data_IF_480206583185
#
_entry.id   IF_480206583185
#
_cell.length_a   1.000
_cell.length_b   1.000
_cell.length_c   1.000
_cell.angle_alpha   90.00
_cell.angle_beta   90.00
_cell.angle_gamma   90.00
#
_symmetry.space_group_name_H-M   'P 1'
#
loop_
_entity.id
_entity.type
_entity.pdbx_description
1 polymer ?
#
# COMPACT_ATOMS: atom_id res chain seq x y z
N UNK A 1 -39.57 -10.82 -38.03
CA UNK A 1 -38.06 -11.25 -38.17
C UNK A 1 -37.59 -10.46 -37.79
N UNK A 2 -36.66 -10.21 -36.52
CA UNK A 2 -35.79 -9.36 -35.55
C UNK A 2 -34.60 -9.20 -36.00
N UNK A 3 -34.41 -8.01 -36.70
CA UNK A 3 -33.09 -7.89 -37.17
C UNK A 3 -31.47 -8.17 -36.16
N UNK A 4 -30.91 -8.67 -36.09
CA UNK A 4 -30.06 -9.21 -35.13
C UNK A 4 -28.47 -8.29 -35.95
N UNK A 5 -28.82 -6.57 -34.99
CA UNK A 5 -27.87 -5.66 -34.78
C UNK A 5 -26.69 -6.05 -34.29
N UNK A 6 -25.63 -6.59 -35.13
CA UNK A 6 -24.16 -6.83 -34.64
C UNK A 6 -23.47 -5.22 -33.77
N UNK A 7 -23.46 -5.28 -32.98
CA UNK A 7 -22.36 -4.18 -32.76
C UNK A 7 -20.98 -4.64 -32.15
N UNK A 8 -20.34 -4.40 -33.05
CA UNK A 8 -18.94 -4.63 -33.32
C UNK A 8 -17.47 -3.47 -32.28
N UNK A 9 -18.57 -3.31 -31.47
CA UNK A 9 -17.71 -2.10 -30.75
C UNK A 9 -16.89 -2.98 -29.50
N UNK A 10 -15.41 -2.71 -29.04
CA UNK A 10 -15.09 -3.28 -28.43
C UNK A 10 -15.68 -2.97 -27.18
N UNK A 11 -14.89 -4.29 -25.59
CA UNK A 11 -15.46 -3.63 -24.69
C UNK A 11 -14.77 -2.33 -24.15
N UNK A 12 -15.00 -1.72 -23.59
CA UNK A 12 -15.03 -0.13 -23.10
C UNK A 12 -13.34 -0.20 -22.17
N UNK A 13 -13.48 -1.32 -21.36
CA UNK A 13 -12.09 -1.23 -20.47
C UNK A 13 -11.45 -1.96 -21.18
N UNK A 14 -11.02 -3.31 -21.73
CA UNK A 14 -10.13 -4.05 -22.05
C UNK A 14 -9.61 -4.26 -23.60
N UNK A 15 -10.60 -3.01 -24.07
CA UNK A 15 -10.41 -3.17 -25.52
C UNK A 15 -10.45 -4.45 -26.39
N UNK A 16 -10.95 -5.43 -26.16
CA UNK A 16 -10.85 -6.56 -27.01
C UNK A 16 -12.50 -6.77 -27.19
N UNK A 17 -12.84 -7.38 -28.10
CA UNK A 17 -13.66 -7.63 -29.08
C UNK A 17 -14.74 -8.49 -27.76
N UNK A 18 -15.97 -8.69 -27.88
CA UNK A 18 -16.91 -9.32 -26.89
C UNK A 18 -17.89 -9.69 -27.86
N UNK A 19 -17.88 -11.22 -27.70
CA UNK A 19 -19.11 -12.09 -28.04
C UNK A 19 -20.31 -12.21 -27.68
N UNK A 20 -20.14 -12.46 -25.96
CA UNK A 20 -20.96 -12.72 -25.25
C UNK A 20 -20.54 -11.58 -23.99
N UNK A 21 -21.79 -10.69 -23.45
CA UNK A 21 -21.92 -9.61 -22.61
C UNK A 21 -22.63 -9.18 -22.26
N UNK A 22 -22.51 -7.95 -21.56
CA UNK A 22 -23.62 -7.64 -20.81
C UNK A 22 -23.88 -6.49 -22.00
N UNK A 23 -24.79 -5.78 -22.50
CA UNK A 23 -25.52 -4.78 -23.55
C UNK A 23 -25.35 -3.61 -22.74
N UNK A 24 -25.13 -2.16 -23.06
CA UNK A 24 -25.19 -0.54 -23.02
C UNK A 24 -26.33 -0.82 -23.54
N UNK A 25 -27.50 0.26 -22.55
CA UNK A 25 -28.51 0.42 -23.43
C UNK A 25 -29.08 1.79 -24.23
N UNK A 26 -27.52 2.76 -23.54
CA UNK A 26 -27.47 4.25 -24.81
C UNK A 26 -26.76 3.63 -25.92
N UNK A 27 -25.51 3.02 -25.78
CA UNK A 27 -24.57 2.83 -26.85
C UNK A 27 -24.61 1.51 -27.61
N UNK A 28 -25.33 0.43 -27.15
CA UNK A 28 -25.33 -0.46 -27.46
C UNK A 28 -24.04 -1.10 -27.40
N UNK A 29 -23.49 -1.14 -26.62
CA UNK A 29 -22.08 -1.69 -26.83
C UNK A 29 -21.86 -2.71 -25.85
N UNK A 30 -21.49 -4.05 -26.23
CA UNK A 30 -20.92 -5.11 -25.47
C UNK A 30 -19.70 -4.81 -24.21
N UNK A 31 -20.15 -5.49 -23.22
CA UNK A 31 -18.79 -5.57 -22.22
C UNK A 31 -18.61 -7.02 -21.39
N UNK A 32 -17.86 -7.14 -20.95
CA UNK A 32 -17.48 -8.22 -20.34
C UNK A 32 -17.98 -7.46 -18.99
N UNK A 33 -18.55 -9.24 -18.12
CA UNK A 33 -18.92 -9.05 -16.66
C UNK A 33 -17.92 -8.56 -15.85
N UNK A 34 -16.99 -9.01 -15.48
CA UNK A 34 -15.60 -9.19 -14.94
C UNK A 34 -14.92 -7.33 -15.31
N UNK A 35 -15.42 -7.14 -16.44
CA UNK A 35 -15.11 -5.93 -16.79
C UNK A 35 -15.76 -4.13 -16.15
N UNK A 36 -16.94 -5.01 -16.16
CA UNK A 36 -17.79 -4.03 -15.57
C UNK A 36 -17.68 -3.76 -13.79
N UNK A 37 -17.95 -4.72 -13.43
CA UNK A 37 -17.58 -4.93 -12.12
C UNK A 37 -16.23 -4.12 -11.19
N UNK A 38 -15.19 -3.88 -12.12
CA UNK A 38 -14.04 -2.99 -11.69
C UNK A 38 -14.25 -1.81 -12.04
N UNK A 39 -15.14 -1.49 -12.97
CA UNK A 39 -15.25 -0.05 -12.94
C UNK A 39 -16.60 0.48 -12.25
N UNK A 40 -17.13 -0.55 -11.49
CA UNK A 40 -18.05 -0.08 -10.42
C UNK A 40 -19.36 0.61 -11.44
N UNK A 41 -19.81 -0.36 -12.75
CA UNK A 41 -20.93 0.20 -13.19
C UNK A 41 -22.01 -0.80 -12.81
N UNK A 42 -23.15 0.07 -12.48
CA UNK A 42 -24.32 -0.80 -11.55
C UNK A 42 -25.21 -1.12 -12.56
N UNK A 43 -25.55 -2.53 -12.81
CA UNK A 43 -26.27 -3.28 -13.12
C UNK A 43 -28.03 -2.84 -13.21
N UNK A 44 -28.39 -2.45 -14.21
CA UNK A 44 -30.00 -1.88 -14.60
C UNK A 44 -30.70 -3.84 -14.10
N UNK A 45 -29.61 -4.38 -15.09
CA UNK A 45 -30.97 -6.20 -15.09
C UNK A 45 -29.97 -7.05 -15.68
N UNK A 46 -30.22 -8.32 -15.42
CA UNK A 46 -29.00 -9.37 -15.58
C UNK A 46 -27.93 -9.38 -17.22
N UNK A 47 -28.47 -8.22 -17.98
CA UNK A 47 -28.27 -8.35 -19.56
C UNK A 47 -27.83 -6.90 -19.81
N UNK A 48 -28.45 -6.02 -19.26
CA UNK A 48 -28.19 -4.49 -19.38
C UNK A 48 -28.13 -3.63 -18.21
N UNK A 49 -27.14 -2.74 -18.83
CA UNK A 49 -26.28 -1.47 -18.32
C UNK A 49 -26.30 -0.36 -18.53
N UNK A 50 -25.87 1.01 -18.14
CA UNK A 50 -25.89 2.03 -18.56
C UNK A 50 -24.56 2.54 -18.06
N UNK A 51 -23.40 2.20 -19.33
CA UNK A 51 -22.16 2.62 -19.22
C UNK A 51 -22.24 4.39 -19.40
N UNK A 52 -23.00 4.83 -20.47
CA UNK A 52 -22.97 6.09 -20.92
C UNK A 52 -22.84 7.30 -19.81
N UNK A 53 -24.12 6.47 -18.21
CA UNK A 53 -24.39 7.90 -17.59
C UNK A 53 -22.71 8.20 -16.87
N UNK A 54 -21.75 7.31 -17.06
CA UNK A 54 -20.84 7.33 -16.05
C UNK A 54 -19.79 8.26 -16.23
N UNK A 55 -19.70 8.61 -17.84
CA UNK A 55 -18.81 9.98 -18.26
C UNK A 55 -19.79 11.37 -17.13
N UNK A 56 -20.39 11.12 -16.62
CA UNK A 56 -21.32 12.92 -16.13
C UNK A 56 -21.40 12.32 -14.43
N UNK A 57 -20.57 11.56 -13.83
CA UNK A 57 -20.87 10.80 -12.04
C UNK A 57 -19.92 10.76 -11.77
N UNK A 58 -18.83 11.07 -12.41
CA UNK A 58 -17.37 11.71 -11.43
C UNK A 58 -17.35 12.69 -11.15
N UNK A 59 -18.62 13.31 -11.19
CA UNK A 59 -18.36 15.17 -10.49
C UNK A 59 -19.70 15.32 -10.02
N UNK A 60 -19.35 15.17 -8.39
CA UNK A 60 -20.48 15.47 -7.82
C UNK A 60 -19.66 15.89 -6.03
N UNK A 61 -19.10 17.15 -6.19
CA UNK A 61 -19.26 18.03 -5.33
C UNK A 61 -19.47 19.48 -6.02
N UNK A 62 -20.61 19.85 -5.41
CA UNK A 62 -21.09 21.30 -5.81
C UNK A 62 -20.42 22.67 -5.46
N UNK A 63 -19.89 23.11 -7.08
CA UNK A 63 -19.39 24.37 -6.93
C UNK A 63 -20.16 24.79 -7.83
N UNK A 64 -21.16 26.02 -7.63
CA UNK A 64 -21.83 26.45 -8.33
C UNK A 64 -21.48 26.94 -9.64
N UNK A 65 -21.28 26.52 -10.90
CA UNK A 65 -20.20 27.16 -12.25
C UNK A 65 -21.25 28.16 -12.47
N UNK A 66 -20.90 29.44 -12.57
CA UNK A 66 -20.96 30.30 -13.06
C UNK A 66 -20.01 30.16 -14.60
N UNK A 67 -21.17 30.31 -15.82
CA UNK A 67 -20.93 30.36 -17.10
C UNK A 67 -19.98 31.17 -17.45
N UNK A 68 -18.76 31.12 -17.38
CA UNK A 68 -17.53 31.80 -18.14
C UNK A 68 -17.73 31.83 -19.25
N UNK A 69 -17.67 32.85 -20.38
CA UNK A 69 -18.03 32.99 -21.78
C UNK A 69 -16.91 32.23 -22.84
N UNK A 70 -17.18 31.60 -23.53
CA UNK A 70 -16.53 30.92 -24.83
C UNK A 70 -15.65 31.40 -25.83
N UNK A 71 -14.72 32.25 -24.68
CA UNK A 71 -13.73 33.01 -25.71
C UNK A 71 -12.54 33.57 -24.83
N UNK A 72 -11.26 32.42 -24.66
CA UNK A 72 -10.15 32.41 -24.58
C UNK A 72 -9.55 31.25 -25.42
N UNK A 73 -8.93 31.74 -26.76
CA UNK A 73 -7.38 31.97 -26.78
C UNK A 73 -6.66 30.79 -26.61
N UNK A 74 -5.58 30.02 -27.38
CA UNK A 74 -4.80 29.36 -27.45
C UNK A 74 -3.69 29.31 -26.11
N UNK A 75 -4.26 28.89 -25.58
CA UNK A 75 -3.54 28.23 -24.12
C UNK A 75 -2.16 27.80 -24.73
N UNK A 76 -1.16 28.23 -24.04
CA UNK A 76 0.34 27.77 -24.25
C UNK A 76 0.54 26.95 -23.74
N UNK A 77 2.12 25.84 -24.71
CA UNK A 77 1.26 24.39 -24.24
C UNK A 77 2.24 24.59 -22.95
N UNK A 78 2.83 24.80 -22.14
CA UNK A 78 3.71 25.07 -21.13
C UNK A 78 2.43 25.68 -20.03
N UNK A 79 1.24 26.43 -20.38
CA UNK A 79 0.51 26.30 -18.88
C UNK A 79 -0.88 25.31 -18.91
N UNK A 80 -0.92 24.11 -19.97
CA UNK A 80 -1.30 22.95 -20.06
C UNK A 80 -0.88 21.72 -19.35
N UNK A 81 0.94 22.17 -19.38
CA UNK A 81 1.43 20.91 -18.34
C UNK A 81 1.25 21.49 -16.99
N UNK A 82 1.50 22.68 -16.91
CA UNK A 82 1.19 23.20 -14.87
C UNK A 82 -0.31 22.90 -14.11
N UNK A 83 -1.26 23.30 -15.21
CA UNK A 83 -2.66 22.71 -15.01
C UNK A 83 -2.90 21.02 -14.94
N UNK A 84 -2.19 20.27 -15.76
CA UNK A 84 -2.35 18.96 -15.71
C UNK A 84 -0.99 18.35 -14.30
N UNK A 85 -0.46 19.23 -14.01
CA UNK A 85 0.66 18.65 -12.54
C UNK A 85 -0.70 19.72 -11.43
N UNK A 86 -1.20 20.40 -11.38
CA UNK A 86 -1.66 20.93 -10.40
C UNK A 86 -2.82 20.01 -10.24
N UNK A 87 -3.60 19.17 -11.46
CA UNK A 87 -4.66 18.09 -11.26
C UNK A 87 -4.41 16.93 -10.73
N UNK A 88 -2.79 16.69 -11.54
CA UNK A 88 -2.52 15.68 -10.41
C UNK A 88 -2.23 15.42 -8.86
N UNK A 89 -1.24 17.20 -8.34
CA UNK A 89 -1.53 16.93 -7.15
C UNK A 89 -2.69 16.71 -5.88
N UNK A 90 -3.68 17.53 -6.97
CA UNK A 90 -5.10 17.45 -6.60
C UNK A 90 -5.90 15.97 -6.07
N UNK A 91 -5.67 15.59 -7.26
CA UNK A 91 -6.15 13.77 -6.83
C UNK A 91 -4.80 12.81 -5.92
N UNK A 92 -3.77 13.23 -5.87
CA UNK A 92 -3.08 12.86 -4.93
C UNK A 92 -3.59 13.37 -3.38
N UNK A 93 -3.99 14.45 -3.38
CA UNK A 93 -4.45 15.12 -2.06
C UNK A 93 -5.50 14.22 -1.45
N UNK A 94 -6.66 14.43 -2.74
CA UNK A 94 -8.02 13.50 -2.11
C UNK A 94 -7.56 11.72 -1.97
N UNK A 95 -6.92 11.63 -2.62
CA UNK A 95 -6.50 10.08 -2.58
C UNK A 95 -5.85 9.83 -0.75
N UNK A 96 -5.16 10.76 -0.45
CA UNK A 96 -4.84 10.97 0.73
C UNK A 96 -5.38 11.40 1.69
N UNK A 97 -6.66 12.15 1.47
CA UNK A 97 -7.81 12.42 2.15
C UNK A 97 -8.81 10.97 2.24
N UNK A 98 -8.96 10.41 1.61
CA UNK A 98 -9.68 9.30 1.52
C UNK A 98 -8.99 7.96 2.86
N UNK A 99 -7.59 7.92 2.51
CA UNK A 99 -6.71 6.42 3.22
C UNK A 99 -7.18 7.48 4.43
N UNK A 100 -7.37 8.60 4.69
CA UNK A 100 -7.02 9.31 6.26
C UNK A 100 -8.62 9.02 7.07
N UNK A 101 -9.56 8.72 6.00
CA UNK A 101 -10.76 8.58 6.42
C UNK A 101 -11.09 7.50 6.58
N UNK A 102 -10.62 6.58 5.98
CA UNK A 102 -10.58 4.85 6.23
C UNK A 102 -9.93 4.07 7.61
N UNK A 103 -8.70 5.51 8.05
CA UNK A 103 -7.90 4.88 9.24
C UNK A 103 -8.34 5.42 10.04
N UNK A 104 -9.63 6.81 10.40
CA UNK A 104 -10.59 7.30 11.42
C UNK A 104 -10.70 6.11 11.46
N UNK A 105 -11.81 6.06 10.63
CA UNK A 105 -13.29 4.79 10.64
C UNK A 105 -12.94 3.12 11.45
N UNK A 106 -11.35 2.97 11.12
CA UNK A 106 -11.05 1.58 11.58
C UNK A 106 -10.66 1.95 12.94
N UNK A 107 -9.84 3.10 13.64
CA UNK A 107 -9.90 3.80 14.74
C UNK A 107 -11.17 3.76 15.71
N UNK A 108 -12.11 4.19 14.91
CA UNK A 108 -13.34 4.49 15.63
C UNK A 108 -13.92 3.00 16.61
N UNK A 109 -13.35 2.01 15.24
CA UNK A 109 -14.03 0.30 15.72
C UNK A 109 -13.56 -0.23 16.70
N UNK A 110 -12.40 -0.07 16.83
CA UNK A 110 -11.33 -0.11 17.46
C UNK A 110 -11.55 0.44 19.22
N UNK A 111 -11.74 1.34 19.12
CA UNK A 111 -12.17 2.21 20.08
C UNK A 111 -13.97 1.71 20.57
N UNK A 112 -13.86 1.22 19.81
CA UNK A 112 -15.93 1.20 20.56
C UNK A 112 -15.66 -0.82 20.74
N UNK A 113 -15.03 -1.49 20.53
CA UNK A 113 -14.22 -2.70 20.75
C UNK A 113 -13.92 -2.68 22.15
N UNK A 114 -13.15 -1.30 22.03
CA UNK A 114 -12.32 -1.74 23.57
C UNK A 114 -13.23 -1.31 24.79
N UNK A 115 -14.02 -0.33 24.23
CA UNK A 115 -15.22 0.52 25.35
C UNK A 115 -15.81 -0.99 25.82
N UNK A 116 -16.33 -1.63 24.78
CA UNK A 116 -17.68 -2.96 24.72
C UNK A 116 -16.96 -4.02 25.63
N UNK A 117 -15.45 -4.41 25.74
CA UNK A 117 -14.88 -5.29 26.41
C UNK A 117 -14.57 -5.15 28.05
N UNK A 118 -14.33 -3.36 27.93
CA UNK A 118 -13.93 -2.36 29.20
C UNK A 118 -15.55 -2.85 30.19
N UNK A 119 -16.69 -2.60 29.55
CA UNK A 119 -18.35 -2.66 30.04
C UNK A 119 -18.26 -3.96 30.45
N UNK A 120 -17.48 -5.23 29.53
CA UNK A 120 -17.63 -6.46 29.97
C UNK A 120 -17.24 -6.94 31.37
N UNK A 121 -15.91 -5.70 31.35
CA UNK A 121 -15.05 -6.56 32.25
C UNK A 121 -15.66 -5.92 33.96
N UNK A 122 -16.05 -4.86 33.85
CA UNK A 122 -16.44 -3.81 35.08
C UNK A 122 -17.81 -4.81 35.42
N UNK A 123 -18.89 -5.20 34.88
CA UNK A 123 -20.07 -6.32 34.80
C UNK A 123 -19.32 -7.65 36.11
N UNK A 124 -18.46 -8.31 35.67
CA UNK A 124 -18.02 -9.70 36.11
C UNK A 124 -17.46 -9.29 37.38
N UNK A 125 -16.45 -8.00 37.94
CA UNK A 125 -16.20 -7.87 39.19
C UNK A 125 -16.92 -7.21 40.16
N UNK A 126 -18.31 -6.62 39.55
CA UNK A 126 -19.32 -6.66 40.55
C UNK A 126 -20.26 -7.72 41.38
N UNK A 127 -20.39 -8.68 40.36
CA UNK A 127 -20.81 -9.80 40.97
C UNK A 127 -20.03 -10.83 41.80
N UNK A 128 -18.07 -11.00 41.77
CA UNK A 128 -17.31 -11.16 42.57
C UNK A 128 -17.61 -10.57 44.15
N UNK A 129 -17.89 -9.32 43.90
CA UNK A 129 -18.03 -8.33 45.58
C UNK A 129 -19.44 -8.90 46.28
N UNK A 130 -20.42 -9.37 45.71
CA UNK A 130 -21.56 -10.16 46.08
C UNK A 130 -21.39 -11.31 46.72
N UNK A 131 -20.88 -12.48 46.67
CA UNK A 131 -20.32 -13.46 47.11
C UNK A 131 -19.74 -13.83 48.21
N UNK A 132 -19.02 -12.42 48.67
CA UNK A 132 -17.85 -12.61 49.67
C UNK A 132 -18.25 -12.20 51.14
N UNK A 133 -19.94 -11.76 51.36
CA UNK A 133 -20.79 -11.64 52.80
C UNK A 133 -20.84 -13.11 53.19
N UNK A 134 -20.93 -14.50 53.12
CA UNK A 134 -21.19 -15.23 53.48
C UNK A 134 -19.69 -15.90 54.47
N UNK A 135 -20.22 -15.92 56.05
CA UNK A 135 -19.00 -16.20 57.04
C UNK A 135 -19.19 -17.78 57.66
N UNK A 136 -18.04 -18.57 56.71
CA UNK A 136 -17.97 -19.99 56.74
C UNK A 136 -17.07 -20.77 57.51
N UNK A 137 -17.23 -20.53 58.66
CA UNK A 137 -16.56 -21.40 59.74
C UNK A 137 -15.98 -22.56 58.99
N UNK A 138 -14.53 -22.65 59.00
CA UNK A 138 -13.53 -23.64 58.49
C UNK A 138 -12.70 -24.47 59.97
N UNK A 139 -12.76 -25.34 60.45
CA UNK A 139 -11.80 -26.16 61.37
C UNK A 139 -10.54 -26.23 60.56
N UNK A 140 -9.14 -26.46 61.02
CA UNK A 140 -7.80 -26.82 60.42
C UNK A 140 -7.98 -28.20 60.65
N UNK A 141 -6.80 -28.93 59.39
CA UNK A 141 -6.18 -29.87 59.80
C UNK A 141 -5.40 -30.25 58.47
N UNK A 142 -4.03 -30.58 58.38
CA UNK A 142 -3.67 -31.36 57.89
C UNK A 142 -3.45 -32.19 56.35
N UNK A 143 -1.87 -32.29 55.58
CA UNK A 143 -1.56 -32.53 54.35
C UNK A 143 -1.33 -33.93 54.76
N UNK A 144 -0.28 -34.74 54.06
CA UNK A 144 -1.03 -34.97 52.59
C UNK A 144 -1.03 -36.57 52.14
N UNK A 145 -1.83 -37.55 51.06
CA UNK A 145 -1.57 -38.46 50.45
C UNK A 145 -1.69 -38.65 49.30
N UNK A 146 -0.70 -39.01 48.43
CA UNK A 146 -0.67 -39.31 47.00
C UNK A 146 -2.10 -40.75 46.86
N UNK A 147 -2.72 -40.19 45.88
CA UNK A 147 -2.87 -41.43 44.96
C UNK A 147 -3.33 -41.14 43.85
N UNK A 148 -3.05 -41.56 42.68
CA UNK A 148 -3.48 -41.45 41.50
C UNK A 148 -4.99 -41.81 40.71
N UNK A 149 -5.15 -41.17 39.84
CA UNK A 149 -6.81 -41.95 39.29
C UNK A 149 -6.52 -40.70 37.95
N UNK A 150 -7.25 -41.98 36.95
CA UNK A 150 -6.99 -41.90 35.46
C UNK A 150 -8.38 -41.17 34.78
N UNK A 151 -7.50 -40.14 34.18
CA UNK A 151 -8.17 -39.25 32.88
C UNK A 151 -9.28 -39.76 31.83
N UNK A 152 -10.42 -39.54 32.52
CA UNK A 152 -11.26 -39.69 31.45
C UNK A 152 -11.73 -38.14 30.80
N UNK A 153 -11.96 -38.05 29.98
CA UNK A 153 -12.17 -36.31 29.38
C UNK A 153 -13.55 -36.78 29.01
N UNK A 154 -14.89 -36.14 29.53
CA UNK A 154 -16.53 -36.36 29.10
C UNK A 154 -16.33 -34.60 29.13
N UNK A 155 -16.39 -34.12 27.72
CA UNK A 155 -17.04 -32.90 27.19
C UNK A 155 -18.16 -32.79 27.92
N UNK A 156 -18.43 -32.07 28.32
CA UNK A 156 -20.09 -31.71 28.67
C UNK A 156 -20.20 -29.85 28.52
N UNK A 157 -21.18 -30.10 27.08
CA UNK A 157 -21.22 -28.67 26.37
C UNK A 157 -22.32 -27.75 27.09
N UNK A 158 -21.32 -26.30 27.88
CA UNK A 158 -22.46 -25.44 28.63
C UNK A 158 -22.90 -24.24 27.41
N UNK A 159 -24.40 -24.72 27.74
CA UNK A 159 -25.55 -23.66 27.10
C UNK A 159 -25.29 -22.71 28.09
N UNK A 160 -24.97 -21.29 26.71
CA UNK A 160 -24.79 -19.85 26.72
C UNK A 160 -26.24 -19.27 26.91
N UNK A 161 -27.19 -18.89 27.34
CA UNK A 161 -28.68 -18.38 27.43
C UNK A 161 -27.83 -16.87 27.32
N UNK A 162 -28.59 -17.09 26.27
CA UNK A 162 -28.39 -15.13 25.63
C UNK A 162 -29.57 -14.10 26.69
N UNK A 163 -28.51 -13.53 27.52
CA UNK A 163 -29.86 -12.30 27.95
C UNK A 163 -29.79 -11.32 27.21
N UNK A 164 -30.69 -10.52 26.87
CA UNK A 164 -30.71 -9.16 26.33
C UNK A 164 -30.03 -8.42 27.28
N UNK A 165 -29.76 -7.22 26.97
CA UNK A 165 -29.73 -6.34 28.73
C UNK A 165 -30.17 -4.66 27.51
N UNK A 166 -30.81 -4.23 28.01
CA UNK A 166 -31.48 -2.82 27.70
C UNK A 166 -30.22 -1.98 27.43
N UNK A 167 -30.57 -1.02 26.74
CA UNK A 167 -30.20 0.37 26.80
C UNK A 167 -29.79 1.39 27.33
N UNK A 168 -28.69 1.20 28.02
CA UNK A 168 -28.17 2.30 28.80
C UNK A 168 -27.13 3.50 28.16
N UNK A 169 -27.86 4.83 27.53
CA UNK A 169 -27.58 5.79 27.39
C UNK A 169 -26.81 6.72 28.86
N UNK A 170 -25.09 6.45 28.34
CA UNK A 170 -24.19 7.04 28.70
C UNK A 170 -23.42 8.41 28.14
N UNK A 171 -24.62 9.72 28.68
CA UNK A 171 -24.02 10.97 27.86
C UNK A 171 -23.33 11.72 28.66
N UNK A 172 -21.47 10.92 28.29
CA UNK A 172 -20.88 11.81 28.45
C UNK A 172 -20.83 13.44 27.53
N UNK A 173 -21.25 14.24 27.93
CA UNK A 173 -20.74 15.51 26.77
C UNK A 173 -19.57 16.18 27.35
N UNK A 174 -18.66 15.89 27.25
CA UNK A 174 -17.03 16.97 27.46
C UNK A 174 -16.41 16.98 26.02
N UNK A 175 -16.41 18.13 25.33
CA UNK A 175 -15.95 17.99 23.88
C UNK A 175 -14.53 17.87 24.43
N UNK A 176 -13.59 16.77 23.86
CA UNK A 176 -12.12 16.57 24.01
C UNK A 176 -11.56 17.87 23.58
N UNK A 177 -11.12 18.54 24.25
CA UNK A 177 -10.18 20.18 23.20
C UNK A 177 -9.05 19.77 22.55
N UNK A 178 -8.81 20.75 21.60
CA UNK A 178 -7.56 20.75 20.85
C UNK A 178 -6.43 20.21 21.50
N UNK A 179 -6.74 21.17 22.57
CA UNK A 179 -5.29 20.74 23.89
C UNK A 179 -4.84 19.23 23.98
N UNK A 180 -5.99 18.83 24.67
CA UNK A 180 -5.77 17.80 25.15
C UNK A 180 -5.23 16.46 24.57
N UNK A 181 -5.74 16.53 22.94
CA UNK A 181 -5.25 16.11 21.72
C UNK A 181 -3.73 16.27 21.71
N UNK A 182 -3.26 17.48 22.34
CA UNK A 182 -2.09 17.91 21.17
C UNK A 182 -1.21 16.91 22.44
N UNK A 183 -1.79 17.23 23.51
CA UNK A 183 -0.87 16.91 25.16
C UNK A 183 -0.60 15.19 24.63
N UNK A 184 -1.74 14.41 24.27
CA UNK A 184 -1.54 13.08 24.11
C UNK A 184 -0.42 12.49 23.48
N UNK A 185 -1.14 13.41 22.06
CA UNK A 185 0.70 13.03 20.89
C UNK A 185 1.41 12.97 21.07
N UNK A 186 2.21 14.16 22.11
CA UNK A 186 3.43 14.64 22.78
C UNK A 186 3.73 13.29 23.64
N UNK A 187 3.25 12.56 24.47
CA UNK A 187 3.47 11.45 25.48
C UNK A 187 4.29 10.99 24.63
N UNK A 188 5.84 10.62 24.94
CA UNK A 188 6.88 9.95 24.34
C UNK A 188 6.65 8.74 24.83
N UNK A 189 5.88 8.16 25.70
CA UNK A 189 5.49 6.75 26.09
C UNK A 189 4.41 6.26 24.87
N UNK A 190 3.37 7.17 24.71
CA UNK A 190 2.52 6.81 23.26
C UNK A 190 2.78 7.26 22.43
N UNK A 191 4.13 7.82 21.41
CA UNK A 191 5.44 7.38 20.32
C UNK A 191 5.79 6.14 20.67
N UNK A 192 6.36 5.94 21.60
CA UNK A 192 7.17 4.26 21.59
C UNK A 192 6.12 3.16 21.27
N UNK A 193 5.01 3.11 22.20
CA UNK A 193 4.00 1.97 21.74
C UNK A 193 3.54 2.39 20.53
N UNK A 194 3.04 3.52 19.63
CA UNK A 194 2.56 3.42 18.41
C UNK A 194 3.95 3.36 17.48
N UNK A 195 4.90 3.11 17.84
CA UNK A 195 6.23 2.92 16.90
C UNK A 195 6.41 1.51 17.03
N UNK A 196 5.74 0.72 18.02
CA UNK A 196 6.14 -1.05 18.01
C UNK A 196 4.72 -1.64 17.64
N UNK A 197 3.79 -0.71 17.34
CA UNK A 197 2.48 -1.20 16.92
C UNK A 197 2.54 -1.52 15.65
N UNK A 198 3.03 -0.10 14.78
CA UNK A 198 3.47 0.14 13.47
C UNK A 198 4.69 -0.60 12.45
N UNK A 199 5.30 -1.74 13.73
CA UNK A 199 6.18 -2.35 13.39
C UNK A 199 5.62 -3.59 12.82
N UNK A 200 4.36 -4.03 14.05
CA UNK A 200 3.43 -4.91 13.67
C UNK A 200 3.21 -5.47 12.49
N UNK A 201 2.31 -4.68 11.76
CA UNK A 201 1.87 -4.61 10.37
C UNK A 201 3.06 -5.05 8.90
N UNK A 202 4.23 -4.77 9.06
CA UNK A 202 4.89 -5.66 8.45
C UNK A 202 5.57 -7.00 8.78
N UNK A 203 4.57 -7.77 9.20
CA UNK A 203 4.94 -9.42 9.31
C UNK A 203 5.07 -9.70 8.23
N UNK A 204 5.35 -9.31 7.41
CA UNK A 204 6.32 -9.90 5.86
C UNK A 204 7.57 -10.83 6.72
N UNK A 205 6.92 -12.06 7.13
CA UNK A 205 8.07 -12.98 7.73
C UNK A 205 9.30 -13.44 6.69
N UNK A 206 10.10 -12.62 7.20
CA UNK A 206 11.29 -12.40 6.43
C UNK A 206 11.37 -14.25 6.13
N UNK A 207 11.54 -14.57 4.60
CA UNK A 207 12.23 -15.29 4.68
C UNK A 207 13.23 -15.95 5.00
N UNK A 208 13.79 -16.45 6.43
CA UNK A 208 15.05 -16.94 6.85
C UNK A 208 15.79 -17.56 5.80
N UNK A 209 16.45 -16.40 4.68
CA UNK A 209 17.83 -17.00 3.98
C UNK A 209 18.51 -17.50 5.01
N UNK A 210 19.22 -18.53 5.37
CA UNK A 210 20.08 -19.22 5.95
C UNK A 210 21.47 -19.02 5.01
N UNK A 211 22.31 -17.85 5.22
CA UNK A 211 23.19 -17.96 4.67
C UNK A 211 24.25 -18.31 5.13
N UNK A 212 25.34 -19.37 4.37
CA UNK A 212 26.31 -20.55 4.80
C UNK A 212 27.74 -19.22 4.99
N UNK A 213 28.28 -19.42 6.01
CA UNK A 213 29.32 -18.73 6.59
C UNK A 213 31.14 -19.26 6.26
N UNK A 214 30.61 -20.64 5.82
CA UNK A 214 32.08 -21.08 5.64
C UNK A 214 32.94 -20.63 4.53
N UNK A 215 33.93 -20.16 4.31
CA UNK A 215 34.85 -19.65 3.22
C UNK A 215 34.95 -21.34 2.71
N UNK A 216 35.21 -20.85 0.91
CA UNK A 216 35.52 -22.21 0.28
C UNK A 216 36.64 -22.36 0.45
N UNK A 217 36.95 -24.02 1.25
CA UNK A 217 37.60 -24.64 1.35
C UNK A 217 38.55 -24.77 -0.05
N UNK A 218 39.19 -25.18 -0.81
CA UNK A 218 39.94 -26.02 -1.92
C UNK A 218 39.54 -27.35 -1.93
N UNK A 219 39.94 -28.24 -1.01
CA UNK A 219 39.80 -29.29 -0.76
C UNK A 219 38.10 -29.94 -0.22
N UNK A 220 37.59 -29.21 -0.28
CA UNK A 220 35.91 -29.39 -0.49
C UNK A 220 34.97 -29.79 -1.03
N UNK A 221 34.29 -30.63 -0.70
CA UNK A 221 33.23 -31.84 -1.79
C UNK A 221 32.35 -30.90 -1.69
N UNK A 222 32.21 -29.38 -1.33
CA UNK A 222 30.91 -28.65 -1.06
C UNK A 222 31.65 -27.23 -1.22
N UNK A 223 31.15 -26.76 -2.97
CA UNK A 223 31.53 -25.43 -2.94
C UNK A 223 30.55 -24.52 -3.58
N UNK A 224 30.05 -23.62 -2.78
CA UNK A 224 29.26 -22.15 -3.06
C UNK A 224 29.87 -22.24 -4.80
N UNK A 225 28.56 -22.36 -5.46
CA UNK A 225 28.44 -21.65 -6.99
C UNK A 225 29.74 -20.74 -6.75
N UNK A 226 30.61 -20.15 -7.83
CA UNK A 226 30.76 -18.84 -7.36
C UNK A 226 30.31 -17.53 -7.81
N UNK A 227 30.53 -16.32 -7.47
CA UNK A 227 29.60 -15.67 -7.32
C UNK A 227 28.78 -15.22 -8.19
N UNK A 228 27.13 -15.77 -8.31
CA UNK A 228 26.41 -15.40 -9.15
C UNK A 228 26.40 -13.61 -9.33
N UNK A 229 26.23 -13.11 -10.65
CA UNK A 229 26.87 -12.00 -11.25
C UNK A 229 25.70 -11.29 -10.21
N UNK A 230 26.81 -10.59 -8.97
CA UNK A 230 26.06 -9.51 -8.08
C UNK A 230 25.29 -8.67 -8.96
N UNK A 231 24.09 -8.41 -8.92
CA UNK A 231 23.21 -7.69 -9.51
C UNK A 231 23.55 -6.46 -9.27
N UNK A 232 24.59 -5.70 -10.34
CA UNK A 232 24.81 -4.63 -11.18
C UNK A 232 23.27 -3.32 -10.87
N UNK A 233 23.64 -2.34 -9.87
CA UNK A 233 22.37 -1.75 -10.46
C UNK A 233 22.50 -0.46 -11.72
N UNK A 234 21.80 -0.55 -12.30
CA UNK A 234 22.37 0.62 -13.41
C UNK A 234 21.61 1.44 -13.05
N UNK A 235 22.37 2.51 -13.38
CA UNK A 235 21.60 4.49 -13.56
C UNK A 235 22.23 5.00 -14.79
N UNK A 236 21.25 5.55 -14.95
CA UNK A 236 20.89 6.64 -15.98
C UNK A 236 21.13 7.87 -15.97
N UNK A 237 22.45 8.66 -16.01
CA UNK A 237 23.05 9.79 -16.04
C UNK A 237 22.81 10.50 -17.00
N UNK A 238 22.06 11.66 -16.80
CA UNK A 238 21.66 12.75 -18.05
C UNK A 238 22.14 14.06 -17.53
N UNK A 239 22.30 14.62 -19.31
CA UNK A 239 22.31 16.33 -19.17
C UNK A 239 24.01 16.65 -18.80
N UNK A 240 24.65 15.83 -19.07
CA UNK A 240 26.45 16.71 -18.95
C UNK A 240 26.40 17.06 -20.25
N UNK A 241 28.12 17.80 -19.82
CA UNK A 241 28.11 18.63 -21.22
C UNK A 241 29.19 17.33 -22.28
N UNK A 242 28.82 18.00 -23.50
CA UNK A 242 29.18 16.82 -25.23
C UNK A 242 30.85 16.57 -24.61
N UNK A 243 31.26 17.34 -24.59
CA UNK A 243 32.98 17.35 -24.08
C UNK A 243 33.05 16.33 -23.03
N UNK A 244 32.56 15.92 -22.11
CA UNK A 244 33.03 14.73 -20.97
C UNK A 244 32.46 13.56 -21.70
N UNK A 245 33.87 12.95 -21.46
CA UNK A 245 34.01 11.64 -21.85
C UNK A 245 34.03 10.93 -20.57
N UNK A 246 33.72 9.40 -21.19
CA UNK A 246 33.24 8.18 -19.72
C UNK A 246 34.28 8.07 -18.63
N UNK A 247 35.93 8.08 -19.40
CA UNK A 247 36.75 8.12 -18.27
C UNK A 247 37.03 8.83 -17.33
N UNK A 248 36.75 10.35 -17.97
CA UNK A 248 36.59 11.35 -16.57
C UNK A 248 35.50 11.03 -15.58
N UNK A 249 34.59 10.85 -16.18
CA UNK A 249 33.09 10.93 -15.09
C UNK A 249 33.59 9.41 -14.13
N UNK A 250 34.53 8.30 -14.63
CA UNK A 250 34.80 6.83 -14.25
C UNK A 250 35.34 7.45 -12.90
N UNK A 251 36.51 8.28 -13.26
CA UNK A 251 37.35 8.40 -12.34
C UNK A 251 37.17 9.51 -10.95
N UNK A 252 36.14 10.62 -11.66
CA UNK A 252 35.85 10.76 -10.49
C UNK A 252 34.68 10.00 -9.57
N UNK A 253 33.95 9.45 -10.54
CA UNK A 253 32.84 8.16 -9.34
C UNK A 253 33.54 7.42 -8.89
N UNK A 254 34.73 6.79 -8.97
CA UNK A 254 35.57 5.86 -8.60
C UNK A 254 36.06 6.77 -6.66
N UNK A 255 35.93 7.85 -6.36
CA UNK A 255 36.49 8.31 -5.17
C UNK A 255 35.74 7.50 -4.66
N UNK A 256 34.04 7.45 -4.56
CA UNK A 256 33.24 7.10 -3.54
C UNK A 256 32.38 5.74 -4.12
N UNK A 257 32.75 5.26 -4.94
CA UNK A 257 32.77 4.04 -5.55
C UNK A 257 33.27 3.30 -6.49
N UNK A 258 34.25 2.03 -5.79
CA UNK A 258 35.96 1.75 -6.57
C UNK A 258 35.36 0.94 -7.62
N UNK A 259 34.16 0.41 -7.51
CA UNK A 259 33.66 -0.97 -8.76
C UNK A 259 33.10 -0.02 -9.49
N UNK A 260 32.63 0.91 -9.65
CA UNK A 260 32.18 1.80 -10.31
C UNK A 260 32.36 1.27 -12.56
N UNK A 261 31.77 0.96 -13.20
CA UNK A 261 31.73 1.17 -14.32
C UNK A 261 30.78 1.92 -14.97
N UNK A 262 31.43 2.80 -16.08
CA UNK A 262 30.91 4.29 -16.74
C UNK A 262 30.85 3.54 -18.16
N UNK A 263 29.83 3.81 -19.00
CA UNK A 263 29.42 3.68 -20.57
C UNK A 263 28.75 4.68 -20.71
N UNK A 264 29.55 5.49 -22.05
CA UNK A 264 28.55 5.89 -22.78
C UNK A 264 27.67 6.01 -23.40
N UNK A 265 26.69 6.79 -23.47
CA UNK A 265 25.31 6.25 -23.83
C UNK A 265 24.91 7.56 -25.29
N UNK A 266 24.49 6.86 -26.31
CA UNK A 266 24.08 8.04 -27.21
C UNK A 266 22.86 8.38 -27.06
N UNK A 267 22.79 10.03 -26.67
CA UNK A 267 22.19 11.03 -26.47
C UNK A 267 21.04 11.01 -27.31
N UNK A 268 19.86 12.31 -27.62
CA UNK A 268 19.12 12.59 -28.17
C UNK A 268 19.76 13.60 -28.83
N UNK A 269 20.32 14.33 -28.09
CA UNK A 269 20.92 15.38 -29.01
C UNK A 269 22.14 15.61 -28.52
N UNK A 270 23.65 14.70 -29.03
CA UNK A 270 24.99 14.32 -28.74
C UNK A 270 25.49 15.89 -28.16
N UNK A 271 25.51 16.99 -29.04
CA UNK A 271 26.07 18.12 -29.53
C UNK A 271 25.36 18.66 -28.51
N UNK A 272 24.56 18.77 -27.40
CA UNK A 272 23.58 19.90 -26.79
C UNK A 272 24.05 19.17 -25.21
N UNK A 273 24.03 17.92 -25.09
CA UNK A 273 24.08 16.76 -23.75
C UNK A 273 24.74 15.62 -24.32
N UNK A 274 25.50 14.89 -22.93
CA UNK A 274 25.73 13.71 -23.06
C UNK A 274 25.00 13.15 -22.05
N UNK A 275 24.72 11.67 -21.91
CA UNK A 275 24.22 10.64 -21.48
C UNK A 275 25.20 9.48 -21.08
N UNK A 276 24.97 8.58 -19.32
CA UNK A 276 25.80 7.62 -19.32
C UNK A 276 25.21 6.61 -18.54
N UNK A 277 25.34 5.68 -18.90
CA UNK A 277 24.79 4.28 -17.53
C UNK A 277 25.83 3.95 -16.85
N UNK A 278 25.66 3.99 -15.81
CA UNK A 278 26.18 4.08 -14.57
C UNK A 278 26.28 2.81 -13.69
N UNK A 279 26.80 1.66 -13.51
CA UNK A 279 26.57 0.13 -13.40
C UNK A 279 27.60 -0.07 -12.13
N UNK A 280 26.93 -0.16 -11.02
CA UNK A 280 27.53 -0.44 -9.55
C UNK A 280 27.09 -1.79 -8.39
N UNK A 281 27.96 -1.84 -7.87
CA UNK A 281 27.36 -3.14 -7.24
C UNK A 281 26.08 -2.81 -5.57
N UNK A 282 25.33 -3.04 -5.10
CA UNK A 282 24.15 -2.57 -4.62
C UNK A 282 24.96 -1.98 -3.29
N UNK A 283 25.58 -2.11 -2.69
CA UNK A 283 26.75 -1.71 -1.07
C UNK A 283 27.22 -0.05 -1.55
N UNK A 284 27.34 -0.14 -2.77
CA UNK A 284 27.92 0.95 -3.17
C UNK A 284 26.87 2.29 -3.69
N UNK A 285 25.60 1.45 -3.40
CA UNK A 285 24.86 2.08 -4.53
C UNK A 285 23.73 3.66 -3.76
N UNK A 286 24.13 3.80 -2.50
CA UNK A 286 23.67 5.00 -1.54
C UNK A 286 25.00 6.25 -1.53
N UNK A 287 26.03 6.07 -1.85
CA UNK A 287 26.73 7.05 -1.91
C UNK A 287 26.69 7.67 -3.37
N UNK A 288 26.22 6.60 -4.76
CA UNK A 288 26.28 7.54 -5.50
C UNK A 288 24.82 8.36 -5.87
N UNK A 289 24.18 7.96 -4.99
CA UNK A 289 22.73 8.76 -4.84
C UNK A 289 22.63 10.79 -4.20
N UNK A 290 23.98 10.44 -3.68
CA UNK A 290 24.47 12.12 -3.04
C UNK A 290 24.10 13.44 -3.73
N UNK A 291 23.27 13.86 -3.82
CA UNK A 291 23.27 15.35 -4.62
C UNK A 291 24.26 16.05 -4.68
N UNK A 292 25.47 15.84 -3.04
CA UNK A 292 26.42 16.68 -3.70
C UNK A 292 27.16 16.28 -4.27
N UNK A 293 27.65 14.68 -4.78
CA UNK A 293 28.60 14.69 -5.89
C UNK A 293 28.75 14.85 -6.92
N UNK A 294 26.99 14.89 -7.12
CA UNK A 294 26.78 15.83 -9.09
C UNK A 294 26.68 17.18 -9.29
N UNK A 295 27.27 17.26 -10.64
CA UNK A 295 27.30 19.07 -11.02
C UNK A 295 25.96 19.19 -11.00
N UNK A 296 25.31 20.61 -10.63
CA UNK A 296 24.52 20.87 -11.10
C UNK A 296 23.41 21.18 -12.27
N UNK A 297 21.88 20.11 -12.26
CA UNK A 297 21.32 19.99 -13.15
C UNK A 297 22.12 18.48 -13.99
N UNK A 298 22.75 17.86 -13.47
CA UNK A 298 22.79 16.51 -13.89
C UNK A 298 22.13 15.54 -13.40
N UNK A 299 21.00 14.99 -14.21
CA UNK A 299 19.70 13.91 -13.50
C UNK A 299 20.01 12.50 -13.82
N UNK A 300 19.70 12.31 -12.51
CA UNK A 300 20.14 10.96 -12.18
C UNK A 300 18.93 9.76 -12.01
N UNK A 301 18.74 8.69 -12.63
CA UNK A 301 17.37 8.04 -12.83
C UNK A 301 18.35 6.64 -12.65
N UNK A 302 17.65 5.53 -11.88
CA UNK A 302 17.57 4.27 -11.66
C UNK A 302 16.90 3.37 -12.97
N UNK A 303 17.85 2.82 -13.65
CA UNK A 303 17.11 1.60 -14.84
C UNK A 303 16.51 0.69 -14.16
N UNK A 304 15.29 1.31 -14.04
CA UNK A 304 14.34 -0.59 -14.04
C UNK A 304 14.72 -1.24 -15.04
N UNK A 305 15.41 -2.90 -14.86
CA UNK A 305 15.39 -3.10 -15.89
C UNK A 305 14.20 -3.90 -16.64
N UNK A 306 14.14 -3.18 -17.83
CA UNK A 306 12.60 -3.90 -18.28
C UNK A 306 12.03 -5.47 -18.27
N UNK A 307 11.23 -5.80 -17.05
CA UNK A 307 11.01 -7.01 -17.28
C UNK A 307 11.01 -7.78 -18.28
N UNK A 308 12.27 -8.69 -18.46
CA UNK A 308 12.11 -9.48 -19.70
C UNK A 308 10.72 -10.25 -19.59
N UNK A 309 9.67 -9.52 -20.55
CA UNK A 309 8.78 -10.52 -21.10
C UNK A 309 9.15 -12.10 -20.97
N UNK A 310 8.68 -12.83 -20.21
CA UNK A 310 9.21 -14.38 -20.51
C UNK A 310 8.89 -14.72 -22.08
N UNK A 311 9.91 -15.05 -22.81
CA UNK A 311 10.06 -15.37 -24.16
C UNK A 311 8.54 -16.94 -23.93
N UNK A 312 7.72 -15.88 -25.24
CA UNK A 312 6.44 -16.77 -25.72
C UNK A 312 7.45 -18.17 -26.12
N UNK A 313 7.17 -19.62 -25.02
CA UNK A 313 7.13 -20.42 -25.84
C UNK A 313 6.20 -20.72 -26.42
N UNK A 314 6.63 -21.21 -27.85
CA UNK A 314 5.78 -21.80 -29.05
C UNK A 314 6.03 -22.83 -28.64
#
# INVERSE_FOLDING_TARGET
MSESNKCDLPCLRCKNAVTTGIRCIQCGRLSHKSCLEILKITLLSKETVNCCNQSATSKNNNIKKTEIPTSFQQIDSNESMKVSYLERIIRDKESIIENLHITIEALKEQLDLMKALKSSTESIQSQIQNERSKPSSIPCLSEPQQSSLKRTHNLTEQNFILQKADAIEVKSSNPITKAALATALYNEESRNTLTSVINLEKDVRPKALLVGSLENTSDGTLRASEFVKTSEFHYHATNFAPDVSSENLQKHLQKFAPNVKVQKLNSRNPDQYSSFKISLPPLESGDIMDSKIWPYKVFLNRFFPSRKLKPQTD
#
